data_IF_763169843091
#
_entry.id   IF_763169843091
#
_cell.length_a   1.000
_cell.length_b   1.000
_cell.length_c   1.000
_cell.angle_alpha   90.00
_cell.angle_beta   90.00
_cell.angle_gamma   90.00
#
_symmetry.space_group_name_H-M   'P 1'
#
loop_
_entity.id
_entity.type
_entity.pdbx_description
1 polymer ?
#
# COMPACT_ATOMS: atom_id res chain seq x y z
N UNK A 1 -16.55 -12.77 6.07
CA UNK A 1 -15.20 -13.24 6.18
C UNK A 1 -14.48 -12.39 5.64
N UNK A 2 -13.35 -12.21 5.63
CA UNK A 2 -11.97 -11.23 5.05
C UNK A 2 -11.95 -12.27 3.63
N UNK A 3 -12.04 -11.47 2.65
CA UNK A 3 -11.70 -12.38 1.05
C UNK A 3 -10.47 -11.88 0.70
N UNK A 4 -9.46 -11.52 1.31
CA UNK A 4 -8.25 -10.77 0.75
C UNK A 4 -7.33 -12.11 1.07
N UNK A 5 -7.00 -12.76 0.23
CA UNK A 5 -5.81 -14.04 0.47
C UNK A 5 -4.66 -14.01 -0.43
N UNK A 6 -4.02 -12.98 -0.72
CA UNK A 6 -2.52 -12.96 -1.79
C UNK A 6 -2.03 -11.59 -2.02
N UNK A 7 -0.64 -11.87 -1.76
CA UNK A 7 0.41 -10.40 -2.01
C UNK A 7 0.99 -10.75 -3.28
N UNK A 8 0.77 -9.84 -3.88
CA UNK A 8 1.01 -9.69 -5.16
C UNK A 8 2.34 -8.63 -5.40
N UNK A 9 3.18 -8.50 -6.62
CA UNK A 9 3.93 -7.37 -6.53
C UNK A 9 4.32 -7.47 -8.08
N UNK A 10 4.14 -6.14 -8.78
CA UNK A 10 4.67 -5.73 -10.24
C UNK A 10 5.04 -4.51 -9.54
N UNK A 11 6.17 -3.87 -11.20
CA UNK A 11 6.70 -3.37 -11.43
C UNK A 11 6.87 -2.59 -12.78
N UNK A 12 7.01 -1.26 -12.94
CA UNK A 12 7.41 -0.75 -13.96
C UNK A 12 8.00 0.45 -13.83
N UNK A 13 8.86 0.74 -15.19
CA UNK A 13 9.58 2.35 -15.25
C UNK A 13 9.11 3.43 -15.91
N UNK A 14 7.82 2.70 -16.30
CA UNK A 14 6.99 3.87 -17.65
C UNK A 14 5.40 3.63 -17.02
N UNK A 15 5.33 2.87 -16.19
CA UNK A 15 4.18 3.08 -16.36
C UNK A 15 2.55 2.10 -16.90
N UNK A 16 3.42 1.70 -18.35
CA UNK A 16 2.94 1.57 -19.38
C UNK A 16 3.17 -0.20 -19.93
N UNK A 17 4.15 -0.82 -19.23
CA UNK A 17 5.04 -2.08 -19.03
C UNK A 17 4.80 -2.30 -17.96
N UNK A 18 4.59 -3.41 -17.22
CA UNK A 18 5.08 -4.08 -16.29
C UNK A 18 5.71 -5.74 -16.55
N UNK A 19 6.42 -5.40 -15.30
CA UNK A 19 7.28 -6.48 -15.27
C UNK A 19 7.07 -7.43 -13.51
N UNK A 20 7.69 -8.64 -13.61
CA UNK A 20 8.21 -9.45 -12.16
C UNK A 20 9.04 -8.70 -11.60
N UNK A 21 9.23 -8.83 -10.33
CA UNK A 21 10.22 -8.41 -9.90
C UNK A 21 11.71 -8.68 -10.22
N UNK A 22 11.63 -10.36 -10.87
CA UNK A 22 12.83 -10.54 -11.28
C UNK A 22 13.07 -9.70 -12.94
N UNK A 23 12.15 -9.00 -13.00
CA UNK A 23 12.37 -8.26 -14.69
C UNK A 23 11.32 -9.32 -15.58
N UNK A 24 10.93 -10.16 -15.33
CA UNK A 24 9.70 -11.13 -16.77
C UNK A 24 8.36 -9.65 -16.60
N UNK A 25 8.18 -9.98 -18.30
CA UNK A 25 7.51 -8.75 -18.69
C UNK A 25 5.93 -9.73 -18.20
N UNK A 26 5.17 -8.60 -17.87
CA UNK A 26 3.86 -9.47 -18.00
C UNK A 26 2.62 -8.37 -18.92
N UNK A 27 2.03 -9.41 -19.56
CA UNK A 27 1.06 -9.15 -20.30
C UNK A 27 -0.13 -8.93 -20.69
N UNK A 28 -1.21 -8.11 -20.77
CA UNK A 28 -2.95 -8.32 -20.31
C UNK A 28 -3.05 -7.19 -19.02
N UNK A 29 -4.40 -7.27 -18.74
CA UNK A 29 -4.47 -6.67 -17.08
C UNK A 29 -4.12 -7.68 -16.20
N UNK A 30 -3.32 -6.87 -15.21
CA UNK A 30 -2.90 -7.73 -13.89
C UNK A 30 -4.32 -8.76 -13.32
N UNK A 31 -3.87 -9.58 -12.89
CA UNK A 31 -4.91 -10.39 -12.15
C UNK A 31 -4.41 -11.46 -10.88
N UNK A 32 -4.75 -12.03 -10.27
CA UNK A 32 -4.18 -12.99 -9.37
C UNK A 32 -3.81 -14.24 -9.64
N UNK A 33 -3.81 -14.80 -11.61
CA UNK A 33 -3.21 -15.41 -11.57
C UNK A 33 -1.75 -15.11 -13.09
N UNK A 34 -1.59 -14.19 -12.93
CA UNK A 34 -0.76 -13.35 -13.52
C UNK A 34 0.15 -12.24 -12.69
N UNK A 35 0.37 -12.22 -11.84
CA UNK A 35 1.27 -11.10 -10.84
C UNK A 35 2.45 -12.21 -10.00
N UNK A 36 2.84 -11.70 -10.17
CA UNK A 36 4.38 -12.24 -9.44
C UNK A 36 3.85 -12.16 -7.59
N UNK A 37 3.70 -13.37 -7.39
CA UNK A 37 3.23 -13.76 -6.22
C UNK A 37 4.44 -13.92 -4.99
N UNK A 38 4.07 -12.74 -4.14
CA UNK A 38 4.47 -12.82 -2.81
C UNK A 38 4.37 -13.76 -1.69
N UNK A 39 3.11 -13.60 -1.45
CA UNK A 39 2.86 -14.55 -0.80
C UNK A 39 1.78 -15.60 -0.74
N UNK A 40 0.86 -16.33 -0.94
CA UNK A 40 -0.37 -16.84 -0.91
C UNK A 40 -0.93 -17.44 0.00
N UNK A 41 -1.49 -16.59 0.90
CA UNK A 41 -1.75 -16.63 2.11
C UNK A 41 -2.92 -17.76 1.93
N UNK A 42 -3.54 -17.08 2.01
CA UNK A 42 -5.34 -17.71 1.27
C UNK A 42 -6.37 -17.18 2.40
N UNK A 43 -7.24 -16.76 1.93
CA UNK A 43 -9.03 -16.53 2.43
C UNK A 43 -8.45 -16.63 3.95
N UNK A 44 -9.36 -15.46 4.83
CA UNK A 44 -9.40 -15.77 6.30
C UNK A 44 -8.24 -15.82 7.26
N UNK A 45 -7.29 -15.41 6.19
CA UNK A 45 -5.57 -15.43 6.85
C UNK A 45 -5.21 -14.53 7.60
N UNK A 46 -5.97 -13.61 7.43
CA UNK A 46 -5.79 -12.30 8.58
C UNK A 46 -5.11 -11.00 7.66
N UNK A 47 -4.98 -11.32 6.21
CA UNK A 47 -4.39 -10.22 5.48
C UNK A 47 -5.69 -9.01 5.08
N UNK A 48 -5.12 -7.73 5.11
CA UNK A 48 -6.10 -6.53 4.81
C UNK A 48 -5.49 -5.48 3.87
N UNK A 49 -5.65 -4.66 2.98
CA UNK A 49 -5.73 -4.08 2.41
C UNK A 49 -5.00 -2.80 2.41
N UNK A 50 -3.82 -2.86 3.25
CA UNK A 50 -2.90 -1.88 3.50
C UNK A 50 -1.37 -2.59 3.71
N UNK A 51 -1.16 -3.40 2.63
CA UNK A 51 0.68 -3.70 2.45
C UNK A 51 1.24 -2.17 2.16
N UNK A 52 2.45 -2.25 3.25
CA UNK A 52 3.30 -1.06 2.87
C UNK A 52 4.62 -1.18 2.01
N UNK A 53 5.16 -0.32 1.19
CA UNK A 53 6.32 -1.11 0.22
C UNK A 53 7.19 0.09 0.51
N UNK A 54 8.82 -0.25 0.64
CA UNK A 54 9.91 0.23 0.46
C UNK A 54 10.63 -0.36 -1.04
N UNK A 55 11.64 0.53 -1.02
CA UNK A 55 12.49 -0.16 -2.25
C UNK A 55 13.91 -0.07 -1.37
N UNK A 56 14.95 -0.45 -1.28
CA UNK A 56 16.30 -0.56 -0.91
C UNK A 56 17.04 0.19 -2.32
N UNK A 57 18.04 0.94 -1.85
CA UNK A 57 19.12 1.59 -3.32
C UNK A 57 19.65 0.93 -4.09
N UNK A 58 19.22 -0.32 -3.98
CA UNK A 58 19.78 -1.09 -5.37
C UNK A 58 18.30 -2.15 -5.83
N UNK A 59 17.26 -1.77 -5.60
CA UNK A 59 16.03 -1.35 -6.10
C UNK A 59 15.15 -3.12 -5.66
N UNK A 60 15.96 -3.43 -4.04
CA UNK A 60 15.02 -4.75 -4.02
C UNK A 60 14.07 -4.16 -3.08
N UNK A 61 12.82 -5.08 -3.79
CA UNK A 61 11.45 -4.38 -2.92
C UNK A 61 11.12 -5.03 -1.42
N UNK A 62 10.64 -4.19 -0.73
CA UNK A 62 10.79 -4.49 0.74
C UNK A 62 8.88 -4.31 1.22
N UNK A 63 7.97 -5.37 1.40
CA UNK A 63 6.84 -5.67 1.62
C UNK A 63 6.83 -5.55 2.95
N UNK A 64 5.87 -5.11 3.79
CA UNK A 64 5.44 -4.97 4.93
C UNK A 64 4.10 -5.52 4.83
N UNK A 65 3.30 -6.48 5.37
CA UNK A 65 1.84 -6.69 5.57
C UNK A 65 1.71 -7.64 6.50
N UNK A 66 0.30 -7.70 7.10
CA UNK A 66 -0.70 -8.12 7.75
C UNK A 66 -0.78 -9.93 7.75
N UNK A 67 -1.01 -10.96 7.92
CA UNK A 67 -1.32 -12.00 8.15
C UNK A 67 -1.46 -12.66 9.84
N UNK A 68 -2.56 -13.85 9.80
CA UNK A 68 -1.94 -14.54 10.85
C UNK A 68 -1.03 -15.47 11.42
N UNK A 69 -0.36 -15.62 12.28
CA UNK A 69 0.52 -16.44 13.03
C UNK A 69 0.48 -17.70 13.03
N UNK A 70 1.14 -18.77 13.50
CA UNK A 70 0.64 -20.18 13.65
C UNK A 70 0.33 -20.14 14.85
N UNK A 71 -0.29 -19.51 15.55
CA UNK A 71 -1.28 -19.15 16.66
C UNK A 71 -2.92 -18.50 16.52
N UNK A 72 -2.84 -18.44 15.25
CA UNK A 72 -4.23 -16.99 14.65
C UNK A 72 -4.07 -15.80 15.22
N UNK A 73 -2.76 -15.50 15.49
CA UNK A 73 -3.03 -13.81 16.19
C UNK A 73 -2.46 -12.76 14.78
N UNK A 74 -2.47 -12.07 15.17
CA UNK A 74 -2.29 -10.32 13.86
C UNK A 74 -0.68 -10.72 14.03
N UNK A 75 -0.05 -11.21 13.36
CA UNK A 75 1.21 -11.12 12.79
C UNK A 75 1.84 -9.83 11.95
N UNK A 76 2.44 -9.06 11.82
CA UNK A 76 3.27 -8.23 11.04
C UNK A 76 4.49 -8.92 9.98
N UNK A 77 4.66 -9.04 8.82
CA UNK A 77 5.16 -9.98 8.00
C UNK A 77 6.36 -9.07 7.20
N UNK A 78 7.58 -9.09 7.11
CA UNK A 78 8.62 -8.13 6.08
C UNK A 78 8.86 -9.50 4.74
N UNK A 79 8.43 -9.32 3.71
CA UNK A 79 8.64 -9.99 2.29
C UNK A 79 9.30 -9.19 1.57
N UNK A 80 10.72 -9.88 1.27
CA UNK A 80 11.79 -9.41 0.16
C UNK A 80 12.59 -10.08 -0.55
N UNK A 81 12.82 -9.82 -1.76
CA UNK A 81 13.74 -10.74 -2.82
C UNK A 81 14.91 -10.95 -2.71
N UNK A 82 14.87 -12.53 -2.17
CA UNK A 82 16.25 -12.94 -2.12
C UNK A 82 16.82 -14.39 -3.63
N UNK A 83 16.97 -13.79 -4.67
CA UNK A 83 16.68 -15.19 -6.08
C UNK A 83 15.10 -15.40 -5.95
N UNK A 84 14.18 -15.98 -4.53
CA UNK A 84 12.91 -15.97 -4.71
C UNK A 84 12.41 -15.06 -3.43
N UNK A 85 11.30 -15.03 -3.84
CA UNK A 85 10.28 -14.33 -2.40
C UNK A 85 10.69 -15.03 -0.95
N UNK A 86 10.99 -13.95 -0.09
CA UNK A 86 11.19 -14.66 1.31
C UNK A 86 10.72 -13.60 2.15
N UNK A 87 10.25 -14.14 3.44
CA UNK A 87 9.08 -13.36 4.10
C UNK A 87 9.51 -14.29 5.68
N UNK A 88 9.96 -12.81 6.32
CA UNK A 88 9.98 -13.17 7.88
C UNK A 88 8.94 -12.68 8.59
N UNK A 89 8.88 -13.27 9.82
CA UNK A 89 7.95 -12.27 10.70
C UNK A 89 8.79 -11.64 11.79
N UNK A 90 8.03 -10.62 11.66
CA UNK A 90 8.50 -9.49 12.55
C UNK A 90 8.07 -9.59 13.92
N UNK A 91 6.74 -9.59 14.30
CA UNK A 91 6.28 -9.11 15.70
C UNK A 91 4.61 -10.31 15.38
N UNK A 92 4.35 -10.75 16.55
CA UNK A 92 2.68 -10.50 16.78
C UNK A 92 2.04 -10.27 17.66
N UNK A 93 1.00 -9.74 17.41
CA UNK A 93 0.06 -9.60 18.70
C UNK A 93 -0.30 -10.64 20.12
N UNK A 94 -0.55 -9.91 20.82
CA UNK A 94 -0.94 -10.51 22.10
C UNK A 94 -2.47 -11.54 21.65
N UNK A 95 -3.10 -10.73 21.15
CA UNK A 95 -4.49 -11.21 20.77
C UNK A 95 -5.16 -11.32 19.62
N UNK A 96 -5.76 -12.58 18.81
CA UNK A 96 -6.49 -12.36 17.97
C UNK A 96 -7.96 -11.10 17.69
N UNK A 97 -7.12 -10.31 16.81
CA UNK A 97 -8.59 -9.60 16.25
C UNK A 97 -8.96 -10.97 14.87
N UNK A 98 -10.05 -10.79 14.99
CA UNK A 98 -11.14 -11.44 14.00
C UNK A 98 -11.27 -10.17 12.80
N UNK A 99 -10.89 -10.51 11.28
CA UNK A 99 -10.57 -9.80 10.19
C UNK A 99 -12.59 -10.09 9.82
N UNK A 100 -13.40 -9.38 10.06
CA UNK A 100 -14.62 -10.19 9.72
C UNK A 100 -15.40 -8.53 9.16
N UNK A 101 -15.68 -8.49 8.46
CA UNK A 101 -16.67 -7.07 7.87
C UNK A 101 -16.68 -7.25 6.27
N UNK A 102 -17.37 -6.54 5.46
CA UNK A 102 -17.42 -5.70 4.28
C UNK A 102 -17.06 -4.20 4.34
N UNK A 103 -16.10 -3.78 4.35
CA UNK A 103 -15.86 -1.93 4.30
C UNK A 103 -14.83 -1.61 5.19
N UNK A 104 -14.68 0.00 5.77
CA UNK A 104 -13.99 0.13 6.36
C UNK A 104 -13.86 -0.58 7.96
N UNK A 105 -13.21 -1.51 8.44
CA UNK A 105 -12.87 -1.73 9.91
C UNK A 105 -12.19 -1.26 10.94
N UNK A 106 -12.80 -0.67 11.80
CA UNK A 106 -11.78 -0.07 12.82
C UNK A 106 -10.91 -0.86 13.69
N UNK A 107 -10.12 -1.06 13.84
CA UNK A 107 -9.20 -1.72 14.78
C UNK A 107 -8.28 -2.30 14.24
N UNK A 108 -8.10 -2.13 12.66
CA UNK A 108 -6.82 -3.22 12.37
C UNK A 108 -5.48 -2.88 12.82
N UNK A 109 -4.56 -3.90 12.47
CA UNK A 109 -3.36 -3.31 12.55
C UNK A 109 -2.27 -2.52 11.58
N UNK A 110 -1.89 -1.35 11.95
CA UNK A 110 -1.48 -0.44 11.07
C UNK A 110 0.21 -0.12 11.49
N UNK A 111 0.68 -0.33 10.51
CA UNK A 111 2.03 -0.53 10.17
C UNK A 111 2.75 0.77 9.06
N UNK A 112 4.50 1.01 9.64
CA UNK A 112 4.70 1.80 8.71
C UNK A 112 5.18 1.29 7.05
N UNK A 113 5.77 1.83 6.36
CA UNK A 113 6.83 0.87 5.45
C UNK A 113 7.91 0.79 6.11
N UNK A 114 8.96 0.14 5.43
CA UNK A 114 9.78 -0.53 6.13
C UNK A 114 11.08 0.91 5.67
N UNK A 115 11.89 0.78 6.72
CA UNK A 115 13.03 1.50 6.87
C UNK A 115 13.83 0.80 6.80
N UNK A 116 15.54 1.02 6.24
CA UNK A 116 16.54 0.52 6.45
C UNK A 116 17.65 1.51 6.55
N UNK A 117 18.25 1.81 7.46
CA UNK A 117 19.63 2.27 8.01
C UNK A 117 20.73 2.01 8.33
N UNK A 118 22.08 1.93 8.18
CA UNK A 118 23.18 1.73 8.85
C UNK A 118 23.13 -0.61 8.79
N UNK A 119 22.51 -1.00 8.41
CA UNK A 119 21.84 -2.19 8.07
C UNK A 119 21.23 -2.62 9.53
N UNK A 120 20.59 -1.45 9.37
CA UNK A 120 19.10 -1.84 10.91
C UNK A 120 18.08 -1.82 9.96
N UNK A 121 17.27 -2.61 9.62
CA UNK A 121 15.76 -2.79 9.50
C UNK A 121 14.60 -2.30 10.64
N UNK A 122 13.75 -1.08 10.19
CA UNK A 122 12.58 -0.87 11.55
C UNK A 122 11.46 -0.86 10.56
N UNK A 123 10.59 -1.17 11.09
CA UNK A 123 8.59 -0.75 11.25
C UNK A 123 8.02 -0.11 12.70
N UNK A 124 7.53 0.83 12.29
CA UNK A 124 6.28 1.14 13.15
C UNK A 124 5.17 0.25 13.21
N UNK A 125 4.78 -0.27 14.39
CA UNK A 125 3.49 -1.32 14.31
C UNK A 125 2.75 -0.86 15.36
N UNK A 126 1.79 -0.94 15.18
CA UNK A 126 0.52 -0.83 16.15
C UNK A 126 -0.58 -1.40 16.26
N UNK A 127 -0.82 -2.55 17.15
CA UNK A 127 -2.13 -3.11 17.66
C UNK A 127 -3.21 -2.47 18.17
N UNK A 128 -4.46 -2.85 17.68
CA UNK A 128 -5.77 -1.89 18.54
C UNK A 128 -5.53 -1.78 20.07
N UNK A 129 -4.91 -2.67 20.64
CA UNK A 129 -5.24 -2.79 22.23
C UNK A 129 -3.83 -2.88 22.65
N UNK A 130 -2.66 -2.86 22.12
CA UNK A 130 -1.19 -2.87 22.78
C UNK A 130 -0.55 -1.17 22.49
N UNK A 131 0.54 -1.15 22.90
CA UNK A 131 1.73 0.31 22.90
C UNK A 131 2.33 0.19 21.48
N UNK A 132 2.40 1.02 20.85
CA UNK A 132 2.98 0.75 19.28
C UNK A 132 4.18 0.41 19.48
N UNK A 133 5.00 -0.02 18.23
CA UNK A 133 6.20 -0.39 19.20
C UNK A 133 6.65 -0.22 17.91
N UNK A 134 8.36 0.06 17.79
CA UNK A 134 9.32 -0.15 16.88
C UNK A 134 10.11 -1.10 16.82
N UNK A 135 9.75 -2.19 15.94
CA UNK A 135 10.04 -3.23 15.52
C UNK A 135 11.37 -3.13 14.60
N UNK A 136 12.40 -3.56 15.26
CA UNK A 136 13.95 -3.37 14.89
C UNK A 136 14.35 -4.71 14.04
N UNK A 137 15.34 -4.91 12.68
CA UNK A 137 15.17 -6.31 12.15
C UNK A 137 16.52 -5.76 11.98
N UNK A 138 17.76 -7.22 11.50
CA UNK A 138 18.92 -6.91 10.94
C UNK A 138 18.82 -7.00 9.50
N UNK A 139 18.58 -6.00 8.95
CA UNK A 139 18.56 -6.14 7.73
C UNK A 139 20.19 -6.93 7.06
N UNK A 140 21.38 -6.40 7.47
CA UNK A 140 22.60 -6.88 7.22
C UNK A 140 22.60 -8.45 7.16
N UNK A 141 22.07 -9.29 8.16
CA UNK A 141 21.80 -10.83 8.01
C UNK A 141 20.69 -11.00 6.61
N UNK A 142 19.87 -9.89 6.29
CA UNK A 142 19.30 -10.48 5.69
C UNK A 142 19.68 -10.28 3.69
N UNK A 143 20.81 -9.99 3.73
CA UNK A 143 21.86 -9.03 2.51
C UNK A 143 21.08 -7.93 1.80
N UNK A 144 20.16 -7.11 2.44
CA UNK A 144 19.48 -5.69 2.28
C UNK A 144 20.04 -4.48 2.29
N UNK A 145 20.38 -4.05 1.32
CA UNK A 145 20.71 -2.80 1.34
C UNK A 145 20.22 -1.56 1.84
N UNK A 146 20.19 -0.49 2.20
CA UNK A 146 20.03 0.70 3.00
C UNK A 146 18.59 1.31 2.01
N UNK A 147 17.78 1.29 2.72
CA UNK A 147 16.65 2.12 2.09
C UNK A 147 16.52 3.69 1.08
N UNK A 148 16.22 4.15 -0.21
CA UNK A 148 15.96 5.17 -0.72
C UNK A 148 15.75 6.26 0.71
N UNK A 149 16.26 7.03 0.64
CA UNK A 149 15.96 8.09 1.72
C UNK A 149 14.79 8.44 1.21
N UNK A 150 13.18 8.84 1.97
CA UNK A 150 12.12 9.61 1.50
C UNK A 150 12.29 10.54 1.72
N UNK A 151 13.30 11.46 1.73
CA UNK A 151 13.01 13.01 1.69
C UNK A 151 12.15 13.59 0.74
N UNK A 152 10.98 13.27 0.92
CA UNK A 152 10.14 13.90 -0.14
C UNK A 152 10.18 15.34 0.05
N UNK A 153 10.35 15.99 -0.97
CA UNK A 153 10.39 17.55 -0.96
C UNK A 153 9.07 17.89 -0.16
N UNK A 154 9.30 18.83 0.27
CA UNK A 154 8.33 19.25 1.02
C UNK A 154 7.46 20.76 0.12
N UNK A 155 6.88 19.68 -0.71
CA UNK A 155 5.63 20.51 -1.72
C UNK A 155 4.88 21.00 -0.85
N UNK A 156 4.87 23.02 -1.27
CA UNK A 156 3.73 23.64 -0.79
C UNK A 156 2.88 23.40 -1.86
N UNK A 157 1.33 22.92 -1.67
CA UNK A 157 -0.02 22.87 -3.13
C UNK A 157 -0.67 23.81 -2.92
N UNK A 158 -0.80 24.60 -3.83
CA UNK A 158 -2.17 25.39 -3.80
C UNK A 158 -3.09 24.39 -2.96
N UNK A 159 -3.90 25.62 -2.07
CA UNK A 159 -4.98 25.37 -1.55
C UNK A 159 -6.23 24.86 -2.81
N UNK A 160 -6.76 23.16 -2.75
CA UNK A 160 -7.90 23.29 -3.36
C UNK A 160 -9.39 23.33 -2.82
N UNK A 161 -10.13 24.42 -3.67
CA UNK A 161 -11.13 24.65 -3.25
C UNK A 161 -12.08 23.64 -2.95
N UNK A 162 -12.47 23.64 -2.03
CA UNK A 162 -13.94 22.57 -2.04
C UNK A 162 -15.10 23.16 -2.22
N UNK A 163 -14.81 24.53 -2.34
CA UNK A 163 -16.46 25.09 -1.78
C UNK A 163 -17.53 25.34 -2.87
N UNK A 164 -17.52 24.79 -3.67
CA UNK A 164 -18.74 24.00 -4.76
C UNK A 164 -19.48 22.49 -4.95
N UNK A 165 -18.30 21.45 -3.88
CA UNK A 165 -18.21 19.84 -3.73
C UNK A 165 -19.22 19.50 -2.56
N UNK A 166 -19.89 18.66 -2.85
CA UNK A 166 -21.25 18.32 -1.58
C UNK A 166 -20.40 17.26 -0.81
N UNK A 167 -19.99 17.29 0.45
CA UNK A 167 -19.31 16.42 1.79
C UNK A 167 -19.86 15.30 1.15
N UNK A 168 -19.54 13.87 1.94
CA UNK A 168 -17.87 14.27 2.05
C UNK A 168 -16.84 13.67 0.64
N UNK A 169 -16.06 14.87 0.98
CA UNK A 169 -14.66 14.89 0.04
C UNK A 169 -13.59 14.15 0.34
N UNK A 170 -12.83 12.94 -0.24
CA UNK A 170 -11.68 12.95 -0.02
C UNK A 170 -10.90 13.41 -1.27
N UNK A 171 -9.67 13.89 -0.08
CA UNK A 171 -8.64 14.14 -0.88
C UNK A 171 -7.79 12.96 -0.59
N UNK A 172 -7.26 12.42 -1.87
CA UNK A 172 -6.25 11.56 -2.30
C UNK A 172 -5.16 11.83 -3.02
N UNK A 173 -4.18 10.84 -2.26
CA UNK A 173 -2.52 11.50 -3.13
C UNK A 173 -1.63 10.28 -3.46
N UNK A 174 -1.01 10.31 -3.82
CA UNK A 174 0.22 9.29 -4.31
C UNK A 174 1.17 9.69 -4.74
N UNK A 175 2.46 9.78 -3.89
CA UNK A 175 3.76 9.81 -4.40
C UNK A 175 4.31 9.40 -5.19
N UNK A 176 4.98 9.49 -5.96
CA UNK A 176 5.80 8.44 -6.96
C UNK A 176 7.31 9.10 -7.17
N UNK A 177 8.06 8.07 -7.05
CA UNK A 177 9.51 8.35 -7.41
C UNK A 177 10.18 8.62 -8.68
N UNK A 178 10.36 9.88 -9.51
CA UNK A 178 10.52 9.97 -10.25
C UNK A 178 12.19 10.12 -11.23
N UNK A 179 12.96 9.00 -11.42
CA UNK A 179 13.75 9.32 -11.74
C UNK A 179 14.21 9.67 -13.14
N UNK A 180 14.70 10.72 -13.80
CA UNK A 180 16.17 10.99 -13.47
C UNK A 180 16.05 12.02 -12.42
N UNK A 181 15.24 12.97 -11.65
CA UNK A 181 15.36 14.22 -11.26
C UNK A 181 14.28 13.68 -9.37
N UNK A 182 15.33 14.45 -8.42
CA UNK A 182 14.89 14.02 -7.58
C UNK A 182 13.80 14.67 -6.72
N UNK A 183 12.97 14.48 -7.10
CA UNK A 183 11.46 15.02 -6.83
C UNK A 183 10.57 13.51 -6.55
N UNK A 184 9.64 13.58 -5.77
CA UNK A 184 8.54 12.49 -5.77
C UNK A 184 7.64 13.07 -6.74
N UNK A 185 6.92 12.98 -7.45
CA UNK A 185 5.29 13.42 -8.19
C UNK A 185 4.70 12.93 -7.56
N UNK A 186 3.97 14.23 -6.63
CA UNK A 186 2.73 13.91 -5.62
C UNK A 186 1.51 14.07 -6.97
N UNK A 187 0.79 12.96 -7.17
CA UNK A 187 -0.92 13.38 -7.30
C UNK A 187 -1.67 13.45 -6.52
N UNK A 188 -2.38 14.73 -6.79
CA UNK A 188 -3.32 14.74 -5.77
C UNK A 188 -4.40 15.47 -6.69
N UNK A 189 -5.72 14.33 -6.09
CA UNK A 189 -7.12 14.71 -6.67
C UNK A 189 -7.99 15.03 -5.47
N UNK A 190 -8.86 15.38 -5.72
CA UNK A 190 -10.41 15.42 -5.20
C UNK A 190 -11.30 13.88 -5.32
N UNK A 191 -11.41 13.66 -5.01
CA UNK A 191 -12.61 12.85 -5.37
C UNK A 191 -14.07 12.68 -3.94
N UNK A 192 -15.11 12.43 -4.46
CA UNK A 192 -16.32 11.95 -3.83
C UNK A 192 -16.28 10.99 -2.92
N UNK A 193 -16.37 11.22 -1.79
CA UNK A 193 -16.30 10.48 -0.81
C UNK A 193 -17.63 8.96 -0.61
N UNK A 194 -17.28 7.90 0.53
CA UNK A 194 -17.55 6.93 0.58
C UNK A 194 -19.26 7.01 0.44
N UNK A 195 -19.94 5.84 -1.07
CA UNK A 195 -20.90 5.89 -1.07
C UNK A 195 -21.94 4.49 -0.86
N UNK A 196 -21.13 3.53 -0.46
CA UNK A 196 -21.52 1.96 -0.08
C UNK A 196 -22.06 1.94 -0.97
N UNK A 197 -20.98 1.60 -2.38
CA UNK A 197 -21.02 0.96 -3.51
C UNK A 197 -23.00 1.56 -4.24
N UNK A 198 -23.35 2.76 -3.79
CA UNK A 198 -24.66 3.04 -4.36
C UNK A 198 -24.17 3.93 -5.43
N UNK A 199 -24.46 4.07 -6.70
CA UNK A 199 -24.29 5.27 -7.70
C UNK A 199 -25.16 6.73 -7.24
N UNK A 200 -24.41 7.59 -6.92
CA UNK A 200 -25.05 9.01 -6.74
C UNK A 200 -25.57 9.21 -8.48
N UNK A 201 -26.40 10.38 -8.06
CA UNK A 201 -27.46 10.74 -9.14
C UNK A 201 -26.08 11.96 -10.41
N UNK A 202 -26.15 12.21 -11.21
CA UNK A 202 -25.35 12.96 -12.25
C UNK A 202 -25.84 14.90 -11.75
N UNK A 203 -25.61 15.36 -11.11
CA UNK A 203 -25.43 16.65 -10.82
C UNK A 203 -24.65 17.81 -11.29
N UNK A 204 -24.70 19.33 -11.24
CA UNK A 204 -23.61 20.02 -11.05
C UNK A 204 -22.50 20.42 -9.66
N UNK A 205 -23.73 19.39 -8.68
CA UNK A 205 -22.39 19.52 -7.13
C UNK A 205 -21.83 17.96 -7.80
N UNK A 206 -22.17 17.17 -8.30
CA UNK A 206 -21.91 15.76 -8.51
C UNK A 206 -21.43 15.81 -10.18
N UNK A 207 -20.45 16.03 -10.76
CA UNK A 207 -20.32 15.87 -11.86
C UNK A 207 -19.60 14.19 -12.77
N UNK A 208 -20.05 14.93 -14.07
CA UNK A 208 -19.46 13.35 -14.47
C UNK A 208 -18.29 13.42 -14.21
N UNK A 209 -17.24 12.14 -14.65
CA UNK A 209 -15.64 11.30 -14.64
C UNK A 209 -15.54 11.50 -15.59
N UNK A 210 -14.04 11.72 -16.34
CA UNK A 210 -13.51 11.54 -17.34
C UNK A 210 -13.69 10.46 -18.06
N UNK A 211 -14.68 9.81 -17.81
CA UNK A 211 -15.89 8.82 -18.90
C UNK A 211 -17.12 8.78 -17.85
N UNK A 212 -18.02 9.02 -19.29
CA UNK A 212 -19.49 9.74 -18.92
C UNK A 212 -19.78 8.53 -18.40
N UNK A 213 -19.37 7.22 -18.24
CA UNK A 213 -20.69 6.39 -17.16
C UNK A 213 -20.53 6.17 -16.04
N UNK A 214 -19.88 7.50 -15.02
CA UNK A 214 -19.81 7.64 -13.37
C UNK A 214 -19.75 8.67 -13.28
N UNK A 215 -20.83 9.42 -11.98
CA UNK A 215 -20.76 10.75 -11.98
C UNK A 215 -19.48 10.64 -10.93
N UNK A 216 -18.64 11.29 -10.99
CA UNK A 216 -17.01 11.34 -9.95
C UNK A 216 -16.51 12.62 -10.88
N UNK A 217 -16.65 13.51 -9.55
CA UNK A 217 -15.38 14.29 -9.92
C UNK A 217 -13.86 14.15 -9.45
N UNK A 218 -13.33 14.14 -10.76
CA UNK A 218 -12.04 13.89 -11.08
C UNK A 218 -11.40 15.09 -11.45
N UNK A 219 -10.85 16.04 -10.17
CA UNK A 219 -10.00 17.19 -10.80
C UNK A 219 -8.60 16.51 -10.95
N UNK A 220 -7.58 16.23 -12.01
CA UNK A 220 -5.66 16.10 -12.12
C UNK A 220 -5.78 17.46 -11.61
N UNK A 221 -4.90 18.13 -10.75
CA UNK A 221 -3.94 19.16 -10.71
C UNK A 221 -2.26 18.55 -10.86
N UNK A 222 -1.95 18.85 -12.38
CA UNK A 222 -0.62 18.55 -12.23
C UNK A 222 0.54 19.88 -11.65
#
# INVERSE_FOLDING_TARGET
MASNFRVCFVKSSDLASWKRANGDPLFGTINPTNCDVVDDVGEGQGLVNNAQLNVTTDGTPLIVYTKFDERRRNGIYLAYKNGGWRTVKLISSSTSIDIVGRGSFPGLPAFSAPTIAGGVGKVHVNFPSEAAVDVSFNASALGLADTKSNDVPKFTFPAISTDDLYEPVALSSVAEPYPPHRYDVVFRWVSQGPHSDIPRSCTDSQPHGLHAETCTAVGLYL
#
